data_IF_103856570683
#
_entry.id   IF_103856570683
#
_cell.length_a   1.000
_cell.length_b   1.000
_cell.length_c   1.000
_cell.angle_alpha   90.00
_cell.angle_beta   90.00
_cell.angle_gamma   90.00
#
_symmetry.space_group_name_H-M   'P 1'
#
loop_
_entity.id
_entity.type
_entity.pdbx_description
1 polymer ?
#
# COMPACT_ATOMS: atom_id res chain seq x y z
N UNK A 1 -3.67 24.98 4.40
CA UNK A 1 -3.22 26.07 3.78
C UNK A 1 -2.91 26.64 2.13
N UNK A 2 -2.16 25.33 1.11
CA UNK A 2 -2.11 25.35 0.03
C UNK A 2 -3.48 25.79 -1.22
N UNK A 3 -3.99 24.78 -0.68
CA UNK A 3 -5.26 24.70 -1.64
C UNK A 3 -6.17 25.72 -1.99
N UNK A 4 -6.15 26.84 -1.19
CA UNK A 4 -6.95 28.43 -1.13
C UNK A 4 -6.21 29.45 -1.82
N UNK A 5 -4.92 29.16 -1.71
CA UNK A 5 -4.06 30.01 -2.33
C UNK A 5 -3.56 29.92 -3.97
N UNK A 6 -4.45 28.61 -4.74
CA UNK A 6 -4.31 28.24 -5.82
C UNK A 6 -5.81 29.00 -6.31
N UNK A 7 -6.83 28.80 -5.65
CA UNK A 7 -8.10 29.16 -5.97
C UNK A 7 -7.88 30.59 -6.14
N UNK A 8 -7.38 31.22 -5.05
CA UNK A 8 -7.30 33.06 -5.00
C UNK A 8 -6.38 33.35 -6.17
N UNK A 9 -5.23 32.68 -6.57
CA UNK A 9 -4.50 32.55 -7.89
C UNK A 9 -5.11 32.69 -9.31
N UNK A 10 -5.90 31.81 -9.52
CA UNK A 10 -7.02 31.24 -10.47
C UNK A 10 -8.20 32.85 -9.97
N UNK A 11 -8.72 33.15 -9.76
CA UNK A 11 -9.70 33.96 -9.61
C UNK A 11 -8.62 35.61 -10.34
N UNK A 12 -7.51 35.71 -9.92
CA UNK A 12 -7.02 36.89 -9.96
C UNK A 12 -6.54 36.82 -11.45
N UNK A 13 -6.22 35.46 -12.38
CA UNK A 13 -6.04 35.26 -13.36
C UNK A 13 -6.97 35.61 -14.60
N UNK A 14 -8.57 35.08 -13.47
CA UNK A 14 -9.31 35.02 -14.98
C UNK A 14 -9.87 36.79 -14.96
N UNK A 15 -9.70 37.68 -13.91
CA UNK A 15 -9.98 38.98 -13.10
C UNK A 15 -9.22 39.36 -14.42
N UNK A 16 -8.06 39.57 -14.70
CA UNK A 16 -6.61 40.43 -15.54
C UNK A 16 -7.18 39.79 -16.97
N UNK A 17 -7.79 38.87 -17.07
CA UNK A 17 -8.14 38.28 -18.62
C UNK A 17 -9.09 38.87 -18.84
N UNK A 18 -10.09 38.65 -18.23
CA UNK A 18 -11.84 39.70 -18.71
C UNK A 18 -11.23 41.25 -18.66
N UNK A 19 -10.47 41.54 -17.91
CA UNK A 19 -9.82 43.36 -18.22
C UNK A 19 -8.88 42.85 -19.33
N UNK A 20 -8.46 42.21 -19.91
CA UNK A 20 -7.42 42.16 -21.24
C UNK A 20 -8.74 42.59 -22.25
N UNK A 21 -9.88 41.42 -21.89
CA UNK A 21 -10.43 41.75 -23.02
C UNK A 21 -11.23 42.92 -23.57
N UNK A 22 -11.85 43.16 -22.45
CA UNK A 22 -12.69 44.73 -22.61
C UNK A 22 -11.28 45.72 -23.51
N UNK A 23 -10.33 46.07 -22.74
CA UNK A 23 -9.45 46.91 -23.91
C UNK A 23 -8.78 46.68 -25.07
N UNK A 24 -9.04 45.17 -25.49
CA UNK A 24 -8.55 45.03 -26.85
C UNK A 24 -9.65 45.12 -27.81
N UNK A 25 -10.88 45.16 -27.44
CA UNK A 25 -11.56 45.32 -28.28
C UNK A 25 -12.01 44.23 -29.29
N UNK A 26 -11.53 42.87 -28.56
CA UNK A 26 -11.73 41.44 -29.54
C UNK A 26 -13.41 40.93 -28.85
N UNK A 27 -14.14 40.09 -29.58
CA UNK A 27 -15.02 39.55 -29.65
C UNK A 27 -15.05 38.70 -28.24
N UNK A 28 -15.93 38.63 -27.34
CA UNK A 28 -15.78 37.75 -25.84
C UNK A 28 -15.95 36.41 -26.18
N UNK A 29 -16.57 36.06 -27.54
CA UNK A 29 -16.08 34.49 -27.85
C UNK A 29 -15.50 34.18 -28.52
N UNK A 30 -14.40 34.67 -29.18
CA UNK A 30 -12.96 34.60 -29.28
C UNK A 30 -11.71 34.19 -27.74
N UNK A 31 -12.58 35.07 -27.14
CA UNK A 31 -11.32 34.68 -25.70
C UNK A 31 -11.77 34.03 -24.65
N UNK A 32 -13.12 33.13 -24.83
CA UNK A 32 -13.68 32.32 -24.30
C UNK A 32 -12.76 30.75 -25.18
N UNK A 33 -13.05 30.90 -26.12
CA UNK A 33 -12.77 29.57 -26.91
C UNK A 33 -11.00 29.55 -26.64
N UNK A 34 -10.07 30.69 -26.60
CA UNK A 34 -8.83 30.67 -26.43
C UNK A 34 -8.22 29.69 -24.56
N UNK A 35 -9.34 30.28 -23.83
CA UNK A 35 -9.57 30.09 -22.39
C UNK A 35 -9.73 28.41 -22.48
N UNK A 36 -11.31 27.96 -23.18
CA UNK A 36 -11.35 26.67 -23.52
C UNK A 36 -10.01 25.84 -23.85
N UNK A 37 -9.18 26.33 -25.19
CA UNK A 37 -8.31 25.63 -25.72
C UNK A 37 -7.11 25.27 -24.11
N UNK A 38 -6.68 26.19 -23.87
CA UNK A 38 -6.07 26.23 -22.82
C UNK A 38 -6.44 25.32 -21.70
N UNK A 39 -7.50 25.48 -21.06
CA UNK A 39 -7.82 24.19 -20.66
C UNK A 39 -7.93 22.61 -20.88
N UNK A 40 -8.22 22.55 -22.01
CA UNK A 40 -8.20 21.21 -22.57
C UNK A 40 -6.55 21.03 -22.96
N UNK A 41 -5.97 21.61 -22.99
CA UNK A 41 -4.38 21.49 -23.23
C UNK A 41 -3.70 21.00 -22.01
N UNK A 42 -4.04 21.87 -20.71
CA UNK A 42 -3.98 21.73 -19.32
C UNK A 42 -4.06 20.51 -18.77
N UNK A 43 -5.63 19.91 -19.67
CA UNK A 43 -6.12 18.65 -19.09
C UNK A 43 -5.81 17.58 -19.75
N UNK A 44 -5.00 17.70 -20.73
CA UNK A 44 -4.88 16.79 -21.94
C UNK A 44 -3.21 16.60 -20.91
N UNK A 45 -2.73 17.40 -21.07
CA UNK A 45 -1.59 17.68 -20.21
C UNK A 45 -1.23 17.39 -19.14
N UNK A 46 -2.21 16.91 -18.03
CA UNK A 46 -2.27 16.42 -16.45
C UNK A 46 -2.27 14.88 -16.57
N UNK A 47 -1.79 14.34 -17.68
CA UNK A 47 -1.10 12.46 -17.68
C UNK A 47 -2.09 11.75 -17.89
N UNK A 48 -2.27 11.19 -18.56
CA UNK A 48 -2.58 9.58 -18.59
C UNK A 48 -1.62 8.86 -17.89
N UNK A 49 -1.90 8.79 -16.47
CA UNK A 49 -1.07 8.29 -15.43
C UNK A 49 -1.01 7.05 -16.70
N UNK A 50 0.67 6.84 -17.32
CA UNK A 50 1.05 5.61 -17.44
C UNK A 50 1.14 4.42 -16.85
N UNK A 51 0.12 3.24 -16.46
CA UNK A 51 0.12 2.31 -15.78
C UNK A 51 1.39 1.77 -15.62
N UNK A 52 2.33 1.97 -15.09
CA UNK A 52 3.46 0.94 -14.66
C UNK A 52 3.27 -0.48 -15.02
N UNK A 53 4.19 -0.78 -16.08
CA UNK A 53 3.60 -2.49 -16.15
C UNK A 53 4.34 -3.06 -14.39
N UNK A 54 3.09 -3.98 -14.23
CA UNK A 54 3.63 -4.58 -12.95
C UNK A 54 4.72 -5.33 -12.80
N UNK A 55 4.53 -5.94 -14.39
CA UNK A 55 5.76 -7.31 -14.36
C UNK A 55 7.36 -6.51 -14.43
N UNK A 56 7.55 -5.31 -14.82
CA UNK A 56 9.10 -4.82 -14.79
C UNK A 56 9.58 -4.04 -13.27
N UNK A 57 10.42 -4.91 -12.49
CA UNK A 57 11.37 -4.39 -11.67
C UNK A 57 11.85 -3.04 -11.89
N UNK A 58 11.42 -2.34 -10.77
CA UNK A 58 12.50 -0.85 -10.75
C UNK A 58 14.15 -1.59 -11.05
N UNK A 59 15.28 -0.62 -11.66
CA UNK A 59 16.35 -0.80 -11.61
C UNK A 59 16.81 -0.81 -10.14
N UNK A 60 17.81 -1.68 -9.83
CA UNK A 60 18.90 -1.73 -8.63
C UNK A 60 19.47 -0.57 -8.28
N UNK A 61 19.47 0.77 -6.89
CA UNK A 61 20.40 1.43 -6.77
C UNK A 61 21.35 1.10 -6.90
N UNK A 62 22.22 1.53 -7.42
CA UNK A 62 24.02 0.50 -6.87
C UNK A 62 23.87 0.56 -4.85
N UNK A 63 23.53 1.40 -4.12
CA UNK A 63 23.28 1.15 -2.86
C UNK A 63 22.34 0.24 -1.87
N UNK A 64 21.17 -0.46 -3.05
CA UNK A 64 20.65 -1.76 -2.69
C UNK A 64 21.17 -2.63 -2.92
N UNK A 65 22.09 -2.54 -3.70
CA UNK A 65 22.83 -4.01 -4.26
C UNK A 65 23.91 -4.17 -3.46
N UNK A 66 24.36 -2.74 -2.82
CA UNK A 66 25.62 -3.16 -1.69
C UNK A 66 25.09 -3.74 -0.58
N UNK A 67 23.88 -2.93 -0.25
CA UNK A 67 23.27 -3.98 1.10
C UNK A 67 23.18 -4.95 0.81
N UNK A 68 22.49 -5.38 -0.33
CA UNK A 68 22.24 -7.02 -0.05
C UNK A 68 23.54 -8.06 0.00
N UNK A 69 24.49 -7.67 -0.94
CA UNK A 69 25.79 -8.49 -0.89
C UNK A 69 26.40 -8.36 0.07
N UNK A 70 26.56 -7.09 1.22
CA UNK A 70 26.80 -6.85 2.44
C UNK A 70 26.07 -7.74 3.50
N UNK A 71 24.73 -7.75 3.16
CA UNK A 71 24.29 -8.89 4.30
C UNK A 71 24.72 -10.41 3.86
N UNK A 72 25.65 -10.58 2.51
CA UNK A 72 26.30 -12.29 2.81
C UNK A 72 25.26 -12.93 1.30
N UNK A 73 24.20 -12.28 1.01
CA UNK A 73 23.68 -13.24 0.13
C UNK A 73 24.25 -13.18 -1.32
N UNK A 74 24.06 -14.26 -2.16
CA UNK A 74 24.56 -14.47 -3.80
C UNK A 74 23.67 -13.49 -4.82
N UNK A 75 24.14 -13.43 -5.69
CA UNK A 75 23.23 -12.45 -7.02
C UNK A 75 21.56 -13.23 -7.08
N UNK A 76 21.68 -14.78 -7.41
CA UNK A 76 20.38 -14.92 -7.70
C UNK A 76 19.83 -15.21 -5.92
N UNK A 77 20.19 -15.14 -5.26
CA UNK A 77 19.38 -14.91 -4.14
C UNK A 77 18.64 -13.45 -3.76
N UNK A 78 19.63 -12.30 -4.34
CA UNK A 78 19.27 -11.31 -4.64
C UNK A 78 18.23 -11.19 -5.67
N UNK A 79 18.02 -11.83 -6.59
CA UNK A 79 16.90 -11.70 -7.81
C UNK A 79 15.56 -12.11 -7.13
N UNK A 80 15.95 -13.30 -6.23
CA UNK A 80 15.03 -14.03 -5.97
C UNK A 80 13.60 -13.53 -4.75
N UNK A 81 15.18 -12.46 -4.21
CA UNK A 81 13.95 -11.96 -2.92
C UNK A 81 13.66 -10.36 -3.71
N UNK A 82 14.07 -9.50 -4.26
CA UNK A 82 13.73 -8.48 -4.85
C UNK A 82 12.15 -9.01 -5.74
N UNK A 83 12.51 -9.99 -6.50
CA UNK A 83 11.25 -10.66 -7.23
C UNK A 83 10.07 -10.81 -6.27
N UNK A 84 10.13 -11.26 -5.68
CA UNK A 84 9.56 -12.05 -4.23
C UNK A 84 8.83 -10.31 -3.72
N UNK A 85 9.94 -10.13 -3.31
CA UNK A 85 9.50 -8.54 -2.54
C UNK A 85 8.60 -7.52 -3.37
N UNK A 86 9.15 -7.62 -4.98
CA UNK A 86 8.05 -6.66 -5.40
C UNK A 86 6.68 -7.27 -5.53
N UNK A 87 6.45 -8.66 -6.08
CA UNK A 87 5.25 -9.83 -6.12
C UNK A 87 4.12 -9.19 -4.67
N UNK A 88 5.01 -9.47 -3.53
CA UNK A 88 4.31 -9.26 -2.08
C UNK A 88 4.03 -7.87 -1.82
N UNK A 89 4.77 -6.52 -2.80
CA UNK A 89 4.59 -5.33 -2.16
C UNK A 89 2.81 -5.27 -3.21
N UNK A 90 3.14 -5.77 -4.40
CA UNK A 90 1.92 -5.38 -5.31
C UNK A 90 0.58 -6.07 -4.40
N UNK A 91 1.05 -7.41 -4.06
CA UNK A 91 -0.19 -8.28 -3.09
C UNK A 91 -0.57 -7.44 -1.99
N UNK A 92 0.13 -6.07 -1.08
CA UNK A 92 -0.13 -5.51 -0.15
C UNK A 92 -0.59 -4.69 -0.53
N UNK A 93 -0.50 -3.95 -1.53
CA UNK A 93 -0.87 -2.57 -2.24
C UNK A 93 -2.45 -3.08 -2.60
N UNK A 94 -2.87 -4.66 -3.15
CA UNK A 94 -4.37 -4.68 -3.74
C UNK A 94 -5.06 -5.13 -2.48
N UNK A 95 -4.84 -5.75 -1.56
CA UNK A 95 -5.24 -5.70 -0.40
C UNK A 95 -5.85 -4.55 0.47
N UNK A 96 -4.66 -3.47 0.35
CA UNK A 96 -4.86 -2.27 0.76
C UNK A 96 -6.52 -1.86 0.26
N UNK A 97 -6.58 -1.70 -1.01
CA UNK A 97 -7.63 -1.33 -2.25
C UNK A 97 -8.81 -2.30 -1.61
N UNK A 98 -8.59 -3.82 -1.30
CA UNK A 98 -9.59 -4.19 -0.93
C UNK A 98 -10.53 -3.95 0.50
N UNK A 99 -9.54 -4.01 0.86
CA UNK A 99 -10.19 -3.67 2.36
C UNK A 99 -10.66 -2.28 2.78
N UNK A 100 -10.01 -1.13 1.26
CA UNK A 100 -10.61 0.14 1.25
C UNK A 100 -11.75 0.03 1.07
N UNK A 101 -12.22 -0.60 0.10
CA UNK A 101 -13.19 -0.76 -0.72
C UNK A 101 -14.84 -1.26 -0.02
N UNK A 102 -14.60 -2.35 0.78
CA UNK A 102 -15.61 -2.85 1.11
C UNK A 102 -15.66 -2.89 2.78
N UNK A 103 -16.90 -2.17 3.23
CA UNK A 103 -17.05 -2.35 4.81
C UNK A 103 -16.81 -3.55 6.12
N UNK A 104 -17.24 -5.08 5.55
CA UNK A 104 -17.23 -6.30 6.23
C UNK A 104 -15.44 -6.07 6.04
N UNK A 105 -15.07 -5.95 4.81
CA UNK A 105 -13.25 -6.50 4.94
C UNK A 105 -13.00 -5.20 5.60
N UNK A 106 -13.02 -4.12 5.93
CA UNK A 106 -12.79 -2.95 6.79
C UNK A 106 -12.67 -3.55 8.22
N UNK A 107 -14.11 -3.85 8.70
CA UNK A 107 -14.08 -4.52 9.70
C UNK A 107 -13.42 -5.64 10.59
N UNK A 108 -12.94 -6.39 9.72
CA UNK A 108 -12.08 -7.81 9.64
C UNK A 108 -10.98 -7.65 9.89
N UNK A 109 -10.22 -6.54 9.13
CA UNK A 109 -9.06 -5.95 9.65
C UNK A 109 -8.75 -4.81 10.81
N UNK A 110 -9.81 -4.09 10.86
CA UNK A 110 -9.61 -3.45 12.25
C UNK A 110 -9.73 -4.32 13.53
N UNK A 111 -10.04 -5.89 13.43
CA UNK A 111 -10.21 -6.75 14.49
C UNK A 111 -8.70 -6.98 14.53
N UNK A 112 -7.87 -7.53 13.31
CA UNK A 112 -7.35 -8.57 13.08
C UNK A 112 -5.92 -8.06 12.62
N UNK A 113 -5.68 -6.17 12.35
CA UNK A 113 -4.81 -5.58 11.58
C UNK A 113 -3.63 -6.29 10.89
N UNK A 114 -4.72 -7.27 9.74
CA UNK A 114 -3.52 -7.97 8.87
C UNK A 114 -2.90 -7.01 7.83
N UNK A 115 -4.02 -5.80 7.21
CA UNK A 115 -3.23 -4.74 6.23
C UNK A 115 -1.56 -4.41 7.34
N UNK A 116 -2.14 -4.26 8.58
CA UNK A 116 -0.82 -3.63 9.24
C UNK A 116 0.02 -4.54 9.30
N UNK A 117 0.40 -5.99 9.51
CA UNK A 117 1.01 -7.04 9.84
C UNK A 117 1.75 -7.03 8.50
N UNK A 118 1.00 -7.27 7.75
CA UNK A 118 1.83 -7.07 6.28
C UNK A 118 2.44 -6.23 5.97
N UNK A 119 2.03 -5.34 6.22
CA UNK A 119 2.73 -3.82 5.99
C UNK A 119 4.54 -3.88 6.65
N UNK A 120 4.20 -4.53 8.17
CA UNK A 120 4.79 -4.62 8.77
C UNK A 120 6.24 -5.93 8.69
N UNK A 121 5.80 -6.70 8.44
CA UNK A 121 6.43 -7.73 8.02
C UNK A 121 7.31 -7.85 6.84
N UNK A 122 6.92 -6.74 5.98
CA UNK A 122 7.07 -6.63 4.30
C UNK A 122 8.49 -5.51 5.21
N UNK A 123 8.08 -4.74 5.69
CA UNK A 123 9.45 -4.05 5.83
C UNK A 123 10.65 -4.78 7.05
N UNK A 124 9.66 -5.34 7.50
CA UNK A 124 11.28 -5.96 8.48
C UNK A 124 11.95 -7.09 7.33
N UNK A 125 11.26 -8.18 6.43
CA UNK A 125 12.33 -8.71 5.18
C UNK A 125 12.67 -7.96 4.52
N UNK A 126 12.33 -6.35 4.46
CA UNK A 126 13.34 -5.15 3.18
C UNK A 126 14.42 -5.25 4.38
N UNK A 127 14.42 -5.13 5.69
CA UNK A 127 15.61 -4.60 6.15
C UNK A 127 16.51 -5.76 6.88
N UNK A 128 16.14 -7.00 6.73
CA UNK A 128 16.73 -8.46 7.15
C UNK A 128 16.47 -9.29 5.49
N UNK A 129 17.19 -9.13 4.95
CA UNK A 129 16.41 -9.82 3.55
C UNK A 129 16.87 -11.50 3.33
N UNK A 130 17.99 -11.82 4.67
CA UNK A 130 18.25 -13.34 5.08
C UNK A 130 17.02 -13.95 5.71
N UNK A 131 16.22 -12.81 6.47
CA UNK A 131 15.07 -13.63 6.99
C UNK A 131 13.89 -14.21 6.31
N UNK A 132 14.18 -13.74 4.84
CA UNK A 132 13.13 -14.32 3.99
C UNK A 132 12.48 -16.04 4.26
N UNK A 133 13.28 -17.57 4.64
CA UNK A 133 12.61 -18.12 4.28
C UNK A 133 11.84 -18.38 5.53
N UNK A 134 12.05 -17.59 7.10
CA UNK A 134 10.85 -17.54 8.48
C UNK A 134 10.17 -16.92 7.34
N UNK A 135 9.68 -16.25 6.45
CA UNK A 135 8.34 -16.03 5.80
C UNK A 135 7.29 -16.61 4.81
N UNK A 136 8.30 -17.50 4.79
CA UNK A 136 7.89 -18.52 3.51
C UNK A 136 6.23 -18.62 3.51
N UNK A 137 5.57 -19.18 4.57
CA UNK A 137 4.08 -19.08 4.32
C UNK A 137 3.09 -18.13 4.09
N UNK A 138 3.58 -16.88 5.40
CA UNK A 138 3.04 -15.38 4.73
C UNK A 138 3.42 -15.32 3.25
N UNK A 139 4.42 -15.35 2.71
CA UNK A 139 5.42 -15.07 1.16
C UNK A 139 4.29 -15.63 0.09
N UNK A 140 4.44 -16.45 0.04
CA UNK A 140 3.36 -18.09 -1.00
C UNK A 140 2.36 -18.90 -0.62
N UNK A 141 1.55 -18.60 0.28
CA UNK A 141 0.36 -18.65 0.90
C UNK A 141 -0.48 -17.36 1.64
N UNK A 142 -0.17 -17.29 2.93
CA UNK A 142 -1.27 -16.49 3.15
C UNK A 142 -1.89 -14.59 2.81
N UNK A 143 -0.52 -14.44 2.36
CA UNK A 143 -1.07 -12.97 1.30
C UNK A 143 -1.01 -13.24 0.06
N UNK A 144 -0.68 -13.95 -0.25
CA UNK A 144 -1.65 -14.57 -2.24
C UNK A 144 -2.98 -14.88 -2.31
N UNK A 145 -3.40 -15.98 -1.24
CA UNK A 145 -4.47 -16.19 -0.78
C UNK A 145 -5.67 -15.21 -0.54
N UNK A 146 -5.18 -14.25 0.66
CA UNK A 146 -5.90 -13.18 1.36
C UNK A 146 -6.38 -12.12 -0.10
N UNK A 147 -5.46 -12.03 -1.22
CA UNK A 147 -5.67 -11.33 -2.25
C UNK A 147 -6.64 -11.59 -2.63
N UNK A 148 -6.79 -13.14 -2.99
CA UNK A 148 -7.38 -13.95 -4.21
C UNK A 148 -8.70 -14.01 -3.42
N UNK A 149 -8.83 -14.45 -2.05
CA UNK A 149 -10.05 -14.48 -1.82
C UNK A 149 -11.26 -12.66 -1.28
N UNK A 150 -10.20 -11.94 -0.99
CA UNK A 150 -10.51 -10.56 -0.88
C UNK A 150 -11.13 -10.34 -2.10
N UNK A 151 -10.21 -10.06 -3.03
CA UNK A 151 -10.76 -9.31 -4.58
C UNK A 151 -12.09 -10.60 -4.88
N UNK A 152 -12.28 -11.80 -4.73
CA UNK A 152 -13.60 -12.50 -5.41
C UNK A 152 -14.43 -12.26 -4.53
N UNK A 153 -14.48 -12.15 -3.33
CA UNK A 153 -15.61 -11.73 -2.36
C UNK A 153 -16.36 -9.87 -2.69
N UNK A 154 -15.17 -9.44 -3.00
CA UNK A 154 -15.53 -7.80 -3.65
C UNK A 154 -16.56 -7.80 -4.86
N UNK A 155 -16.29 -8.93 -5.91
CA UNK A 155 -16.66 -9.33 -7.16
C UNK A 155 -18.15 -9.65 -6.78
N UNK A 156 -18.14 -11.27 -6.11
CA UNK A 156 -19.46 -11.42 -5.73
C UNK A 156 -20.41 -10.21 -4.83
N UNK A 157 -19.69 -9.82 -3.85
CA UNK A 157 -20.60 -8.75 -2.98
C UNK A 157 -20.93 -7.61 -3.88
N UNK A 158 -20.84 -7.03 -5.09
CA UNK A 158 -21.12 -6.05 -5.74
C UNK A 158 -22.14 -6.58 -7.08
N UNK A 159 -22.38 -8.06 -7.50
CA UNK A 159 -23.72 -8.45 -8.05
C UNK A 159 -24.81 -8.04 -7.39
N UNK A 160 -25.33 -7.32 -8.51
CA UNK A 160 -26.52 -6.36 -8.36
C UNK A 160 -28.18 -7.89 -7.84
N UNK A 161 -27.72 -8.83 -8.69
CA UNK A 161 -28.68 -10.35 -8.20
C UNK A 161 -27.47 -11.14 -7.57
N UNK A 162 -28.01 -11.33 -6.04
CA UNK A 162 -27.76 -11.90 -5.46
C UNK A 162 -28.69 -12.95 -5.09
N UNK A 163 -28.67 -14.59 -4.87
CA UNK A 163 -28.96 -15.27 -4.63
C UNK A 163 -29.09 -15.66 -3.28
N UNK A 164 -30.03 -16.84 -2.72
CA UNK A 164 -29.61 -17.35 -1.48
C UNK A 164 -28.24 -18.13 -1.34
N UNK A 165 -27.92 -18.65 -2.03
CA UNK A 165 -26.17 -19.71 -2.69
C UNK A 165 -25.88 -18.44 -2.45
N UNK A 166 -25.57 -17.36 -3.31
CA UNK A 166 -24.76 -16.44 -2.80
C UNK A 166 -24.66 -15.90 -1.37
N UNK A 167 -25.64 -15.44 -0.88
CA UNK A 167 -25.34 -15.35 0.50
C UNK A 167 -24.44 -16.08 1.43
N UNK A 168 -25.11 -17.10 1.39
CA UNK A 168 -24.60 -18.19 1.70
C UNK A 168 -22.91 -18.48 1.60
N UNK A 169 -22.66 -18.00 0.19
CA UNK A 169 -20.78 -18.12 -0.18
C UNK A 169 -19.99 -16.61 0.36
N UNK A 170 -20.69 -15.69 0.35
CA UNK A 170 -20.70 -14.53 0.91
C UNK A 170 -20.09 -14.66 2.18
N UNK A 171 -20.74 -14.89 2.99
CA UNK A 171 -21.29 -15.20 4.71
C UNK A 171 -19.85 -16.18 4.74
N UNK A 172 -19.54 -17.85 4.06
CA UNK A 172 -18.43 -18.40 4.28
C UNK A 172 -16.98 -17.53 3.83
N UNK A 173 -16.72 -16.70 2.85
CA UNK A 173 -15.72 -16.45 2.54
C UNK A 173 -15.34 -15.29 3.62
N UNK A 174 -16.19 -14.93 3.85
CA UNK A 174 -15.93 -13.73 5.02
C UNK A 174 -15.35 -14.14 6.35
N UNK A 175 -15.75 -15.90 6.74
CA UNK A 175 -14.91 -16.70 8.32
C UNK A 175 -13.83 -16.99 7.50
N UNK A 176 -13.64 -17.45 6.46
CA UNK A 176 -11.99 -17.76 5.81
C UNK A 176 -11.02 -16.30 5.84
N UNK A 177 -11.75 -15.61 5.65
CA UNK A 177 -11.21 -14.32 5.07
C UNK A 177 -10.64 -13.44 6.82
N UNK A 178 -11.31 -14.09 7.54
CA UNK A 178 -11.35 -13.55 9.01
C UNK A 178 -10.08 -14.53 9.44
N UNK A 179 -10.19 -15.75 9.68
CA UNK A 179 -9.38 -16.66 9.61
C UNK A 179 -7.56 -16.64 9.15
N UNK A 180 -7.98 -16.00 7.58
CA UNK A 180 -6.42 -15.70 7.31
C UNK A 180 -5.89 -14.40 7.52
N UNK A 181 -6.50 -13.24 7.86
CA UNK A 181 -6.39 -12.26 8.46
C UNK A 181 -5.36 -12.98 9.86
N UNK A 182 -6.07 -13.99 10.61
CA UNK A 182 -5.99 -13.78 11.84
C UNK A 182 -4.13 -14.73 11.70
N UNK A 183 -4.13 -15.86 10.38
CA UNK A 183 -3.10 -16.41 10.38
C UNK A 183 -1.78 -14.98 10.18
N UNK A 184 -2.16 -14.25 9.17
CA UNK A 184 -1.60 -12.87 8.50
C UNK A 184 -0.33 -12.35 9.94
N UNK A 185 -1.76 -11.79 11.19
CA UNK A 185 -1.53 -11.57 12.10
C UNK A 185 -0.41 -12.24 13.02
N UNK A 186 -0.64 -13.45 12.90
CA UNK A 186 0.42 -14.57 13.66
C UNK A 186 1.91 -15.21 13.22
N UNK A 187 1.82 -14.65 11.54
CA UNK A 187 3.20 -14.59 10.64
C UNK A 187 4.03 -13.42 11.45
N UNK A 188 3.19 -12.59 11.23
CA UNK A 188 4.14 -11.09 12.16
C UNK A 188 4.82 -11.67 13.13
N UNK A 189 3.73 -11.79 14.12
CA UNK A 189 4.14 -12.27 15.40
C UNK A 189 5.20 -13.02 15.77
N UNK A 190 5.68 -14.09 15.04
CA UNK A 190 6.24 -15.24 14.62
C UNK A 190 7.78 -14.92 14.39
N UNK A 191 7.46 -13.26 13.61
CA UNK A 191 8.77 -13.44 12.52
C UNK A 191 9.68 -12.59 13.37
N UNK A 192 8.80 -11.98 14.44
CA UNK A 192 9.22 -10.84 15.29
C UNK A 192 9.34 -11.43 17.25
N UNK A 193 9.42 -12.49 17.14
CA UNK A 193 9.12 -13.75 18.11
C UNK A 193 10.89 -13.36 19.00
N UNK A 194 11.76 -13.47 18.17
CA UNK A 194 13.63 -13.47 18.49
C UNK A 194 13.63 -12.08 18.97
N UNK A 195 12.97 -11.30 18.26
CA UNK A 195 13.30 -9.68 18.78
C UNK A 195 12.77 -9.20 20.08
N UNK A 196 11.22 -10.04 20.59
CA UNK A 196 11.00 -9.54 21.73
C UNK A 196 11.82 -10.95 22.95
N UNK A 197 11.87 -11.89 22.78
CA UNK A 197 12.61 -12.90 23.78
C UNK A 197 14.00 -12.09 23.96
N UNK A 198 14.62 -11.25 22.92
CA UNK A 198 15.75 -10.56 23.38
C UNK A 198 15.58 -9.14 24.34
N UNK A 199 14.81 -8.64 24.10
CA UNK A 199 13.94 -7.38 25.03
C UNK A 199 13.89 -8.23 26.28
N UNK A 200 13.09 -9.29 26.39
CA UNK A 200 12.71 -9.71 27.88
C UNK A 200 13.91 -9.61 28.51
N UNK A 201 15.18 -10.38 28.08
CA UNK A 201 16.78 -10.51 28.20
C UNK A 201 17.27 -9.16 29.48
N UNK A 202 16.88 -8.32 27.82
CA UNK A 202 17.49 -7.11 28.09
C UNK A 202 16.48 -6.14 29.48
N UNK A 203 15.36 -6.44 29.53
CA UNK A 203 14.64 -5.60 30.39
C UNK A 203 14.74 -6.20 31.72
N UNK A 204 15.22 -7.85 31.73
CA UNK A 204 15.37 -8.28 32.88
C UNK A 204 16.82 -7.94 33.69
N UNK A 205 18.19 -7.69 32.84
CA UNK A 205 19.37 -7.36 33.38
C UNK A 205 18.72 -6.01 33.82
N UNK A 206 18.07 -4.95 33.33
CA UNK A 206 18.08 -3.35 33.46
C UNK A 206 17.18 -3.75 34.75
N UNK A 207 16.49 -4.67 35.21
CA UNK A 207 15.67 -4.40 36.57
C UNK A 207 16.45 -5.37 37.53
N UNK A 208 17.51 -6.11 37.24
CA UNK A 208 18.29 -6.35 38.40
C UNK A 208 19.58 -5.33 38.80
N UNK A 209 19.90 -4.80 37.79
CA UNK A 209 20.76 -3.56 38.11
C UNK A 209 19.63 -2.46 38.72
N UNK A 210 18.93 -2.06 38.63
CA UNK A 210 17.99 -1.04 39.17
C UNK A 210 17.90 -1.59 40.57
N UNK A 211 17.49 -2.99 40.81
CA UNK A 211 17.35 -3.22 42.26
C UNK A 211 18.92 -3.36 43.12
N UNK A 212 19.90 -3.97 42.54
CA UNK A 212 21.02 -4.00 42.87
C UNK A 212 21.81 -2.50 43.28
N UNK A 213 21.73 -1.58 42.38
CA UNK A 213 21.75 0.11 42.96
C UNK A 213 20.73 0.92 43.76
N UNK A 214 20.00 0.30 44.08
CA UNK A 214 18.98 0.58 44.88
C UNK A 214 18.80 0.15 46.52
N UNK A 215 19.98 -1.02 46.92
CA UNK A 215 20.21 -1.68 48.02
C UNK A 215 21.38 -0.98 48.40
#
# INVERSE_FOLDING_TARGET
>A
MKKNIRLIAGAIILIMLLLFVSATGTDTFTTLLLLAGIVLIVVGLRGRKVEANPHVLPSLTKEREAHYLKSGMSTREIELFRDTMNQSKQQIDQLQKNIARNNKLKAIDLRHDALRASKALFKELVKEPTKLPLANHFLYTHLPNMVDLTDKFIEINEHEIKSRETYEKIEESTQIIEQMASLIAKDYSQFVADDLDDMDIELSIAKQSIKRDNE
#
